data_IF_650147770766
#
_entry.id   IF_650147770766
#
_cell.length_a   1.000
_cell.length_b   1.000
_cell.length_c   1.000
_cell.angle_alpha   90.00
_cell.angle_beta   90.00
_cell.angle_gamma   90.00
#
_symmetry.space_group_name_H-M   'P 1'
#
loop_
_entity.id
_entity.type
_entity.pdbx_description
1 polymer ?
#
# COMPACT_ATOMS: atom_id res chain seq x y z
N UNK A 1 -4.95 -14.91 11.87
CA UNK A 1 -5.29 -13.64 11.73
C UNK A 1 -6.23 -13.23 10.40
N UNK A 2 -5.83 -13.20 10.08
CA UNK A 2 -6.39 -13.01 8.33
C UNK A 2 -7.77 -14.13 7.76
N UNK A 3 -8.23 -14.98 8.05
CA UNK A 3 -8.88 -15.52 7.93
C UNK A 3 -9.83 -15.89 6.50
N UNK A 4 -10.00 -14.20 5.94
CA UNK A 4 -10.37 -13.98 4.62
C UNK A 4 -9.42 -13.32 3.79
N UNK A 5 -8.03 -13.37 4.04
CA UNK A 5 -7.38 -12.56 3.54
C UNK A 5 -7.35 -12.74 1.58
N UNK A 6 -7.43 -14.03 1.51
CA UNK A 6 -7.46 -14.39 0.12
C UNK A 6 -9.28 -13.80 -0.84
N UNK A 7 -10.32 -13.49 0.19
CA UNK A 7 -11.13 -12.77 -0.90
C UNK A 7 -10.67 -11.26 -1.45
N UNK A 8 -9.71 -10.85 -0.71
CA UNK A 8 -9.44 -9.62 -1.59
C UNK A 8 -8.77 -9.29 -3.33
N UNK A 9 -8.22 -11.07 -3.32
CA UNK A 9 -8.07 -11.40 -4.51
C UNK A 9 -9.01 -11.67 -5.58
N UNK A 10 -10.50 -11.55 -5.14
CA UNK A 10 -11.09 -11.47 -5.65
C UNK A 10 -12.33 -10.80 -6.64
N UNK A 11 -12.64 -10.69 -7.70
CA UNK A 11 -13.16 -9.86 -8.85
C UNK A 11 -14.69 -9.27 -8.11
N UNK A 12 -15.59 -10.32 -7.27
CA UNK A 12 -16.62 -10.13 -7.05
C UNK A 12 -16.49 -9.31 -5.55
N UNK A 13 -17.50 -8.51 -5.38
CA UNK A 13 -17.82 -7.42 -4.13
C UNK A 13 -17.42 -8.26 -2.97
N UNK A 14 -16.56 -7.69 -2.22
CA UNK A 14 -16.29 -8.37 -0.91
C UNK A 14 -17.04 -7.28 0.49
N UNK A 15 -17.56 -8.04 1.56
CA UNK A 15 -17.97 -7.32 2.88
C UNK A 15 -17.59 -5.87 3.09
N UNK A 16 -16.06 -5.63 3.45
CA UNK A 16 -15.38 -4.29 3.60
C UNK A 16 -14.71 -3.53 2.32
N UNK A 17 -15.22 -2.88 2.03
CA UNK A 17 -14.24 -2.46 0.61
C UNK A 17 -14.03 -1.12 0.78
N UNK A 18 -14.55 -0.56 1.98
CA UNK A 18 -14.25 1.34 2.40
C UNK A 18 -14.77 1.17 3.83
N UNK A 19 -13.92 1.70 5.06
CA UNK A 19 -14.96 1.45 6.05
C UNK A 19 -13.93 1.25 7.15
N UNK A 20 -13.74 1.26 8.69
CA UNK A 20 -13.20 0.66 9.40
C UNK A 20 -13.74 -0.79 10.40
N UNK A 21 -12.99 -1.18 10.57
CA UNK A 21 -13.60 -2.67 11.50
C UNK A 21 -12.42 -2.41 12.72
N UNK A 22 -13.59 -2.90 13.98
CA UNK A 22 -12.34 -4.03 14.85
C UNK A 22 -12.61 -4.71 14.81
N UNK A 23 -11.51 -5.97 14.92
CA UNK A 23 -11.13 -7.10 15.11
C UNK A 23 -11.40 -7.81 16.03
N UNK A 24 -11.91 -9.29 16.79
CA UNK A 24 -11.88 -9.69 17.71
C UNK A 24 -10.99 -9.76 19.05
N UNK A 25 -9.72 -9.39 18.44
CA UNK A 25 -8.78 -9.02 19.15
C UNK A 25 -8.54 -7.66 19.25
N UNK A 26 -9.27 -6.51 19.47
CA UNK A 26 -9.00 -5.30 19.42
C UNK A 26 -8.53 -4.40 18.40
N UNK A 27 -7.52 -5.00 17.26
CA UNK A 27 -6.73 -4.89 16.10
C UNK A 27 -8.05 -4.03 15.10
N UNK A 28 -7.39 -3.02 14.74
CA UNK A 28 -8.31 -1.69 13.63
C UNK A 28 -7.69 -2.29 12.42
N UNK A 29 -8.72 -3.12 11.76
CA UNK A 29 -8.91 -2.69 10.22
C UNK A 29 -9.48 -2.04 9.60
N UNK A 30 -8.94 -0.97 8.45
CA UNK A 30 -8.66 -0.24 7.62
C UNK A 30 -9.39 -0.63 6.16
N UNK A 31 -10.57 -0.46 5.49
CA UNK A 31 -10.23 -0.67 4.27
C UNK A 31 -10.62 0.58 3.14
N UNK A 32 -10.39 0.75 2.14
CA UNK A 32 -10.36 1.89 1.06
C UNK A 32 -10.02 1.11 0.20
N UNK A 33 -11.26 1.88 -1.13
CA UNK A 33 -11.22 1.28 -2.79
C UNK A 33 -11.21 2.85 -3.22
N UNK A 34 -9.89 2.41 -4.29
CA UNK A 34 -9.70 3.51 -5.07
C UNK A 34 -10.14 3.19 -6.26
N UNK A 35 -10.39 4.23 -7.27
CA UNK A 35 -10.29 3.99 -9.09
C UNK A 35 -9.67 4.65 -9.50
N UNK A 36 -8.35 4.30 -10.15
CA UNK A 36 -7.20 5.35 -10.19
C UNK A 36 -7.36 4.98 -12.15
N UNK A 37 -7.99 6.16 -12.58
CA UNK A 37 -8.44 6.33 -14.04
C UNK A 37 -7.11 6.24 -14.87
N UNK A 38 -6.66 5.74 -15.97
CA UNK A 38 -6.15 5.90 -16.80
C UNK A 38 -4.43 4.83 -16.05
N UNK A 39 -4.71 4.73 -14.73
CA UNK A 39 -3.38 3.76 -14.13
C UNK A 39 -3.69 1.94 -14.29
N UNK A 40 -2.72 1.63 -14.14
CA UNK A 40 -2.37 -0.02 -14.30
C UNK A 40 -1.59 -0.22 -13.25
N UNK A 41 -1.67 -1.82 -13.02
CA UNK A 41 -1.16 -2.64 -11.70
C UNK A 41 0.36 -2.38 -12.12
N UNK A 42 0.49 -2.77 -13.36
CA UNK A 42 2.23 -2.21 -13.44
C UNK A 42 3.14 -0.93 -13.45
N UNK A 43 2.25 -0.14 -13.26
CA UNK A 43 2.50 1.40 -13.41
C UNK A 43 3.02 1.78 -11.72
N UNK A 44 1.61 0.93 -10.88
CA UNK A 44 2.04 1.39 -9.42
C UNK A 44 3.59 0.15 -9.20
N UNK A 45 3.32 -1.29 -9.53
CA UNK A 45 4.38 -1.90 -9.54
C UNK A 45 5.60 -1.32 -9.44
N UNK A 46 5.69 -0.45 -10.63
CA UNK A 46 7.16 0.78 -11.30
C UNK A 46 7.25 1.69 -10.52
N UNK A 47 5.61 2.46 -9.48
CA UNK A 47 5.71 3.40 -8.36
C UNK A 47 7.18 2.87 -7.49
N UNK A 48 6.80 1.65 -7.24
CA UNK A 48 7.42 1.04 -5.83
C UNK A 48 8.92 1.02 -6.32
N UNK A 49 9.29 0.68 -7.39
CA UNK A 49 10.36 0.30 -7.69
C UNK A 49 11.40 1.98 -7.74
N UNK A 50 10.65 2.71 -8.43
CA UNK A 50 11.28 4.31 -8.53
C UNK A 50 11.40 5.34 -7.90
N UNK A 51 10.10 5.49 -7.13
CA UNK A 51 10.00 6.78 -6.07
C UNK A 51 11.23 6.98 -4.88
N UNK A 52 12.57 7.74 -4.97
CA UNK A 52 13.29 8.02 -3.87
C UNK A 52 13.37 9.32 -3.59
N UNK A 53 12.63 10.33 -3.44
CA UNK A 53 13.18 11.36 -3.09
C UNK A 53 11.59 11.75 -2.45
N UNK A 54 12.08 12.89 -1.74
CA UNK A 54 10.85 13.40 -0.72
C UNK A 54 10.11 14.61 -1.96
N UNK A 55 10.39 14.73 -2.95
CA UNK A 55 9.59 15.24 -3.97
C UNK A 55 8.86 14.13 -4.69
N UNK A 56 9.47 13.02 -5.07
CA UNK A 56 8.44 12.18 -5.47
C UNK A 56 7.81 11.80 -4.76
N UNK A 57 7.96 11.30 -2.96
CA UNK A 57 6.93 11.36 -2.52
C UNK A 57 5.74 12.36 -2.11
N UNK A 58 6.03 13.58 -2.60
CA UNK A 58 5.01 14.80 -2.97
C UNK A 58 4.27 14.68 -3.91
N UNK A 59 4.95 14.09 -4.89
CA UNK A 59 3.79 14.06 -6.31
C UNK A 59 2.62 12.56 -5.75
N UNK A 60 2.95 11.87 -4.51
CA UNK A 60 1.83 10.59 -4.23
C UNK A 60 0.96 11.69 -3.30
N UNK A 61 1.38 12.35 -2.06
CA UNK A 61 0.77 12.69 -1.41
C UNK A 61 1.30 14.27 -1.03
N UNK A 62 0.57 15.57 -1.76
CA UNK A 62 1.52 16.86 -1.80
C UNK A 62 1.50 17.75 -0.35
N UNK A 63 0.19 17.10 0.58
CA UNK A 63 -0.19 17.55 1.98
C UNK A 63 0.28 16.73 3.35
N UNK A 64 0.43 15.19 3.19
CA UNK A 64 0.63 14.60 4.00
C UNK A 64 2.28 13.74 4.25
N UNK A 65 2.43 14.00 3.01
CA UNK A 65 4.08 12.98 3.07
C UNK A 65 4.77 14.74 3.13
N UNK A 66 5.85 14.22 4.05
CA UNK A 66 6.79 15.33 4.66
C UNK A 66 8.09 14.94 4.30
N UNK A 67 8.63 14.01 4.23
CA UNK A 67 9.70 13.36 4.09
C UNK A 67 9.94 11.81 3.63
N UNK A 68 11.09 11.97 3.08
CA UNK A 68 11.43 10.64 2.27
C UNK A 68 12.64 10.08 3.20
N UNK A 69 12.53 9.12 3.98
CA UNK A 69 13.76 9.02 5.24
C UNK A 69 14.55 8.15 4.27
N UNK A 70 14.27 7.70 3.33
CA UNK A 70 15.82 7.06 2.96
C UNK A 70 15.04 5.08 2.89
N UNK A 71 15.67 4.59 1.49
CA UNK A 71 15.32 3.06 1.28
C UNK A 71 16.69 2.38 1.86
N UNK A 72 16.57 1.38 2.65
CA UNK A 72 17.89 0.33 2.76
C UNK A 72 18.19 -0.17 1.48
N UNK A 73 19.37 -0.92 1.53
CA UNK A 73 19.92 -1.57 0.71
C UNK A 73 19.37 -2.88 0.16
N UNK A 74 18.30 -3.15 0.68
CA UNK A 74 17.60 -4.42 -0.32
C UNK A 74 16.47 -3.61 -1.53
N UNK A 75 16.38 -2.40 -1.59
CA UNK A 75 15.71 -2.27 -2.45
C UNK A 75 16.63 -1.43 -3.75
N UNK A 76 17.00 -1.76 -4.96
CA UNK A 76 17.18 -1.75 -5.88
C UNK A 76 16.39 -0.88 -7.06
N UNK A 77 16.64 0.54 -7.60
CA UNK A 77 16.18 1.20 -7.92
C UNK A 77 16.11 0.53 -9.42
N UNK A 78 14.38 0.93 -9.99
CA UNK A 78 14.01 0.28 -11.38
C UNK A 78 13.41 -1.52 -10.98
N UNK A 79 14.29 -1.80 -10.55
CA UNK A 79 14.14 -3.42 -9.75
C UNK A 79 13.31 -3.81 -9.09
N UNK A 80 13.75 -3.65 -7.71
CA UNK A 80 13.13 -4.90 -6.65
C UNK A 80 12.99 -3.79 -5.52
N UNK A 81 11.75 -3.91 -4.50
CA UNK A 81 11.31 -3.13 -3.41
C UNK A 81 11.26 -4.45 -2.67
N UNK A 82 10.81 -5.66 -3.24
CA UNK A 82 10.74 -6.62 -2.16
C UNK A 82 11.70 -6.75 -1.05
N UNK A 83 11.37 -7.14 0.03
CA UNK A 83 12.62 -6.93 1.46
C UNK A 83 13.21 -6.14 1.84
N UNK A 84 12.90 -4.70 0.97
CA UNK A 84 13.26 -3.39 1.44
C UNK A 84 12.42 -2.55 2.39
N UNK A 85 12.79 -1.91 3.10
CA UNK A 85 12.57 -0.97 3.94
C UNK A 85 13.12 0.25 3.54
N UNK A 86 11.25 1.10 3.76
CA UNK A 86 11.36 2.52 3.76
C UNK A 86 11.16 3.27 4.74
N UNK A 87 11.98 4.05 5.37
CA UNK A 87 11.34 5.35 6.42
C UNK A 87 10.93 6.79 5.67
N UNK A 88 9.54 6.95 6.21
CA UNK A 88 9.14 8.01 5.73
C UNK A 88 8.46 8.89 6.81
N UNK A 89 7.97 10.23 6.85
CA UNK A 89 7.35 10.88 7.44
C UNK A 89 6.56 11.61 6.90
N UNK A 90 4.84 10.80 7.77
CA UNK A 90 3.88 11.04 7.19
C UNK A 90 2.54 11.66 7.85
N UNK A 91 1.82 12.91 7.73
CA UNK A 91 0.35 12.45 8.35
C UNK A 91 -0.64 11.61 8.10
N UNK A 92 -1.52 11.76 8.63
CA UNK A 92 -2.88 10.49 8.39
C UNK A 92 -3.89 11.37 8.54
N UNK A 93 -4.19 12.36 7.19
CA UNK A 93 -5.45 13.18 7.63
C UNK A 93 -5.37 14.40 8.56
N UNK A 94 -6.22 14.92 9.54
CA UNK A 94 -5.89 15.63 10.79
C UNK A 94 -4.64 14.89 12.18
N UNK A 95 -4.85 13.72 11.71
CA UNK A 95 -3.32 13.08 12.53
C UNK A 95 -1.93 13.73 12.04
N UNK A 96 -1.11 14.47 13.33
CA UNK A 96 0.09 15.02 12.52
C UNK A 96 1.41 13.83 12.52
N UNK A 97 2.31 14.71 11.61
CA UNK A 97 3.07 14.16 11.03
C UNK A 97 4.14 13.01 11.81
N UNK A 98 4.04 11.84 11.78
CA UNK A 98 4.58 10.33 12.35
C UNK A 98 5.53 9.76 11.84
N UNK A 99 6.70 9.52 12.08
CA UNK A 99 7.53 8.66 11.39
C UNK A 99 7.30 7.39 10.89
N UNK A 100 6.85 6.91 10.03
CA UNK A 100 6.71 5.26 9.37
C UNK A 100 7.58 4.56 9.09
N UNK A 101 7.79 3.22 9.31
CA UNK A 101 8.65 2.83 9.02
C UNK A 101 7.60 1.30 8.26
N UNK A 102 8.12 1.00 7.13
CA UNK A 102 7.32 0.11 5.86
C UNK A 102 8.24 -1.00 5.30
N UNK A 103 8.35 -1.68 5.91
CA UNK A 103 8.89 -3.40 5.25
C UNK A 103 8.20 -4.18 4.17
N UNK A 104 8.88 -4.02 2.93
CA UNK A 104 7.71 -4.72 2.01
C UNK A 104 8.24 -6.18 1.96
N UNK A 105 6.80 -7.29 1.26
CA UNK A 105 7.23 -8.14 1.39
C UNK A 105 6.60 -8.82 0.13
N UNK A 106 6.82 -10.15 -0.35
CA UNK A 106 6.04 -11.27 -1.36
C UNK A 106 4.97 -11.23 -1.10
N UNK A 107 3.93 -11.05 -1.63
CA UNK A 107 2.50 -11.37 -1.50
C UNK A 107 1.77 -12.78 -1.44
N UNK A 108 2.80 -13.82 -1.71
CA UNK A 108 2.70 -15.22 -1.16
C UNK A 108 2.54 -15.08 0.36
N UNK A 109 3.69 -14.03 0.82
CA UNK A 109 4.00 -14.87 2.64
C UNK A 109 2.33 -14.52 3.36
N UNK A 110 1.70 -13.92 2.57
CA UNK A 110 0.28 -13.58 3.43
C UNK A 110 -1.22 -14.47 2.77
N UNK A 111 -0.71 -14.27 1.10
CA UNK A 111 -1.72 -15.17 0.32
C UNK A 111 -1.94 -16.31 0.50
N UNK A 112 -2.87 -17.51 0.40
CA UNK A 112 -2.40 -18.83 -0.40
C UNK A 112 -1.60 -19.10 -2.18
N UNK A 113 -0.41 -19.09 -1.66
CA UNK A 113 0.14 -19.06 -3.09
C UNK A 113 -0.30 -19.41 -4.17
N UNK A 114 -1.19 -20.45 -4.43
CA UNK A 114 -1.22 -21.16 -5.49
C UNK A 114 -3.19 -19.88 -5.99
N UNK A 115 -3.96 -19.20 -4.85
CA UNK A 115 -4.96 -18.79 -5.21
C UNK A 115 -4.19 -17.49 -5.89
N UNK A 116 -2.91 -16.75 -5.22
CA UNK A 116 -2.31 -15.75 -5.70
C UNK A 116 -2.05 -16.24 -7.19
N UNK A 117 -2.02 -16.80 -7.50
CA UNK A 117 -1.28 -17.63 -8.78
C UNK A 117 -1.98 -17.52 -9.91
N UNK A 118 -3.34 -18.12 -9.72
CA UNK A 118 -4.51 -18.29 -10.21
C UNK A 118 -5.04 -16.78 -10.46
N UNK A 119 -5.05 -16.40 -9.23
CA UNK A 119 -5.63 -14.59 -9.54
C UNK A 119 -4.59 -14.01 -10.94
N UNK A 120 -3.56 -13.83 -10.84
CA UNK A 120 -2.92 -13.25 -11.70
C UNK A 120 -3.07 -13.97 -12.78
N UNK A 121 -2.59 -15.27 -13.41
CA UNK A 121 -3.74 -15.65 -14.23
C UNK A 121 -4.58 -15.36 -15.23
N UNK A 122 -5.94 -15.63 -14.32
CA UNK A 122 -7.04 -15.09 -15.05
C UNK A 122 -7.25 -13.60 -15.09
N UNK A 123 -6.15 -12.52 -14.75
CA UNK A 123 -6.28 -11.47 -14.84
C UNK A 123 -7.64 -10.82 -13.64
N UNK A 124 -7.70 -11.27 -12.60
CA UNK A 124 -8.73 -10.76 -11.57
C UNK A 124 -7.76 -10.02 -10.67
N UNK A 125 -6.09 -9.84 -10.59
CA UNK A 125 -5.11 -8.96 -9.94
C UNK A 125 -4.18 -8.68 -10.80
N UNK A 126 -3.68 -7.60 -11.30
CA UNK A 126 -2.81 -7.25 -12.02
C UNK A 126 -1.28 -6.57 -11.40
N UNK A 127 -1.42 -6.72 -9.83
CA UNK A 127 -0.47 -6.16 -9.01
C UNK A 127 -1.03 -6.35 -6.98
N UNK A 128 -0.10 -7.19 -6.78
CA UNK A 128 -0.10 -7.02 -5.23
C UNK A 128 1.47 -6.39 -4.87
N UNK A 129 1.11 -5.24 -3.49
CA UNK A 129 1.52 -4.95 -2.70
C UNK A 129 1.55 -5.36 -1.20
N UNK A 130 2.40 -6.15 -0.56
CA UNK A 130 2.19 -6.24 0.50
C UNK A 130 3.42 -5.56 1.52
N UNK A 131 3.18 -5.61 2.57
CA UNK A 131 4.10 -5.17 3.54
C UNK A 131 3.31 -5.06 4.86
N UNK A 132 4.87 -4.96 5.94
CA UNK A 132 4.60 -4.71 7.55
C UNK A 132 4.65 -3.59 7.30
N UNK A 133 4.38 -2.40 8.29
CA UNK A 133 3.89 -0.86 8.95
C UNK A 133 4.41 -0.81 10.48
N UNK A 134 4.91 -0.11 10.79
CA UNK A 134 4.87 0.68 11.99
C UNK A 134 4.94 2.55 12.52
N UNK A 135 4.83 2.80 13.00
CA UNK A 135 4.70 3.87 13.14
C UNK A 135 5.41 4.82 14.46
N UNK A 136 6.19 5.90 13.90
CA UNK A 136 7.30 6.44 15.63
C UNK A 136 8.62 6.16 15.63
N UNK A 137 9.21 7.57 16.01
CA UNK A 137 10.61 7.65 16.26
C UNK A 137 11.30 5.86 16.78
N UNK A 138 10.44 5.11 17.45
CA UNK A 138 11.13 3.62 17.55
C UNK A 138 10.45 2.83 17.47
N UNK A 139 10.00 2.37 15.74
CA UNK A 139 9.41 1.38 15.49
C UNK A 139 9.76 0.08 15.75
N UNK A 140 8.77 -0.50 16.83
CA UNK A 140 9.16 -1.78 16.90
C UNK A 140 9.63 -2.99 15.95
N UNK A 141 10.42 -3.48 16.31
CA UNK A 141 11.05 -4.76 14.91
C UNK A 141 11.11 -6.17 15.52
N UNK A 142 11.38 -6.92 14.66
CA UNK A 142 11.53 -8.21 14.91
C UNK A 142 12.78 -8.71 14.58
N UNK A 143 13.20 -9.88 14.85
CA UNK A 143 14.45 -10.44 14.05
C UNK A 143 15.30 -9.83 12.67
N UNK A 144 14.19 -10.19 11.68
CA UNK A 144 14.44 -10.14 10.41
C UNK A 144 13.84 -8.07 9.83
N UNK A 145 13.87 -7.59 11.15
CA UNK A 145 13.69 -6.25 11.03
C UNK A 145 12.25 -5.78 10.36
N UNK A 146 11.05 -6.83 10.40
CA UNK A 146 9.71 -6.37 10.08
C UNK A 146 9.18 -5.65 11.23
N UNK A 147 8.46 -4.54 11.10
CA UNK A 147 7.62 -3.36 11.93
C UNK A 147 6.60 -4.90 12.40
N UNK A 148 6.25 -4.59 13.79
CA UNK A 148 5.68 -5.75 14.58
C UNK A 148 4.00 -5.07 14.83
N UNK A 149 3.73 -4.10 14.39
CA UNK A 149 2.54 -4.06 15.02
C UNK A 149 1.16 -3.54 13.74
N UNK A 150 1.94 -3.52 12.40
CA UNK A 150 0.62 -3.07 11.10
C UNK A 150 0.93 -4.15 9.95
N UNK A 151 0.22 -4.35 9.14
CA UNK A 151 -0.26 -4.73 7.76
C UNK A 151 -0.35 -3.79 6.80
N UNK A 152 0.17 -3.93 5.67
CA UNK A 152 -0.51 -3.14 4.95
C UNK A 152 -0.69 -3.87 3.65
N UNK A 153 -1.74 -3.94 2.88
CA UNK A 153 -2.19 -4.77 1.56
C UNK A 153 -2.82 -3.93 0.25
N UNK A 154 -2.45 -3.91 -0.69
CA UNK A 154 -2.69 -2.82 -2.02
C UNK A 154 -3.27 -4.32 -2.94
N UNK A 155 -4.31 -4.43 -3.67
CA UNK A 155 -4.63 -5.48 -4.44
C UNK A 155 -4.67 -4.70 -5.57
N UNK A 156 -4.61 -4.50 -6.77
CA UNK A 156 -4.68 -3.43 -7.54
C UNK A 156 -5.27 -4.76 -9.22
N UNK A 157 -6.42 -4.28 -9.73
CA UNK A 157 -7.41 -5.02 -10.49
C UNK A 157 -7.55 -4.02 -11.46
N UNK A 158 -6.37 -4.64 -13.17
CA UNK A 158 -6.98 -3.37 -14.69
C UNK A 158 -8.62 -3.80 -14.84
N UNK A 159 -8.73 -2.26 -15.44
CA UNK A 159 -9.98 -2.56 -16.02
C UNK A 159 -9.92 -1.41 -17.50
N UNK A 160 -10.75 -1.83 -18.62
CA UNK A 160 -10.93 -0.87 -19.52
C UNK A 160 -10.24 0.76 -18.80
N UNK A 161 -10.97 1.51 -18.15
CA UNK A 161 -10.28 2.97 -18.00
C UNK A 161 -9.44 3.17 -17.11
N UNK A 162 -8.57 1.94 -16.55
CA UNK A 162 -7.50 2.56 -15.30
C UNK A 162 -7.63 1.16 -14.85
N UNK A 163 -7.60 1.44 -13.41
CA UNK A 163 -7.52 -0.13 -12.80
C UNK A 163 -8.23 0.47 -11.25
N UNK A 164 -8.45 -0.57 -10.53
CA UNK A 164 -9.01 -0.45 -9.38
C UNK A 164 -8.01 -0.50 -8.26
N UNK A 165 -7.91 -0.13 -6.95
CA UNK A 165 -7.38 -0.42 -6.03
C UNK A 165 -8.17 -0.42 -4.54
N UNK A 166 -7.98 -2.27 -4.02
CA UNK A 166 -8.18 -2.34 -2.36
C UNK A 166 -7.02 -1.88 -1.59
N UNK A 167 -7.11 -1.01 -0.72
CA UNK A 167 -6.07 -0.90 0.55
C UNK A 167 -6.86 -1.30 1.78
N UNK A 168 -5.79 -2.41 2.37
CA UNK A 168 -5.75 -2.93 3.47
C UNK A 168 -5.10 -2.61 4.53
N UNK A 169 -5.60 -2.12 6.06
CA UNK A 169 -4.64 -2.44 6.90
C UNK A 169 -4.95 -2.93 8.08
N UNK A 170 -4.06 -3.68 8.81
CA UNK A 170 -4.23 -4.27 10.03
C UNK A 170 -3.18 -3.48 10.74
N UNK A 171 -3.88 -2.72 12.28
CA UNK A 171 -3.04 -1.89 12.92
C UNK A 171 -3.72 -2.63 14.22
N UNK A 172 -2.27 -1.97 15.08
CA UNK A 172 -2.70 -2.55 16.80
C UNK A 172 -2.26 -3.32 16.96
N UNK A 173 -1.04 -4.76 16.08
CA UNK A 173 -0.72 -5.97 16.73
C UNK A 173 -0.33 -6.22 17.66
N UNK A 174 0.75 -4.78 18.50
CA UNK A 174 1.46 -4.76 19.46
C UNK A 174 0.47 -4.51 20.83
N UNK A 175 -0.84 -4.37 20.29
CA UNK A 175 -1.57 -3.60 21.33
C UNK A 175 -2.96 -5.02 21.49
N UNK A 176 -2.81 -5.87 20.68
CA UNK A 176 -3.84 -6.60 20.04
C UNK A 176 -4.37 -7.89 21.72
N UNK A 177 -5.28 -7.80 22.31
CA UNK A 177 -6.23 -8.47 23.09
C UNK A 177 -5.89 -7.57 24.23
N UNK A 178 -5.29 -6.74 24.59
CA UNK A 178 -5.61 -5.67 25.44
C UNK A 178 -6.46 -4.30 25.31
N UNK A 179 -6.33 -3.72 26.87
CA UNK A 179 -7.41 -1.86 26.67
C UNK A 179 -6.50 -0.89 25.94
N UNK A 180 -6.05 -1.32 25.28
CA UNK A 180 -5.10 -0.13 24.58
C UNK A 180 -5.29 -0.27 23.61
N UNK A 181 -6.37 -0.22 22.56
CA UNK A 181 -6.48 -0.42 21.34
C UNK A 181 -6.60 0.91 20.70
N UNK A 182 -5.89 1.08 19.43
CA UNK A 182 -6.39 2.20 18.73
C UNK A 182 -7.30 3.00 18.52
N UNK A 183 -7.37 4.38 18.63
CA UNK A 183 -8.87 4.75 18.34
C UNK A 183 -9.25 4.48 16.99
N UNK A 184 -10.43 5.20 16.77
CA UNK A 184 -11.29 5.04 15.30
C UNK A 184 -10.64 5.79 14.79
N UNK A 185 -10.86 6.93 15.27
CA UNK A 185 -10.13 8.29 14.67
C UNK A 185 -8.70 8.19 13.57
N UNK A 186 -7.54 7.22 14.44
CA UNK A 186 -6.57 6.69 13.50
C UNK A 186 -6.73 5.64 12.21
N UNK A 187 -7.75 4.76 12.25
CA UNK A 187 -8.08 4.68 11.08
C UNK A 187 -9.07 5.04 10.03
N UNK A 188 -10.01 6.54 10.37
CA UNK A 188 -10.47 7.12 9.75
C UNK A 188 -9.66 8.14 8.41
N UNK A 189 -8.82 8.90 9.39
CA UNK A 189 -7.38 9.38 9.16
C UNK A 189 -6.78 9.06 8.25
N UNK A 190 -6.60 7.45 8.50
CA UNK A 190 -5.84 7.05 7.57
C UNK A 190 -6.76 6.28 6.04
N UNK A 191 -7.98 6.14 6.17
CA UNK A 191 -8.88 6.21 4.69
C UNK A 191 -8.94 7.70 4.51
N UNK A 192 -8.79 8.88 4.71
CA UNK A 192 -8.57 9.74 4.11
C UNK A 192 -7.34 9.78 3.14
N UNK A 193 -5.94 9.82 4.32
CA UNK A 193 -5.33 9.63 3.92
C UNK A 193 -5.01 8.53 2.19
N UNK A 194 -5.45 7.52 2.93
CA UNK A 194 -5.15 6.73 1.76
C UNK A 194 -5.94 6.79 0.40
N UNK A 195 -7.47 7.55 0.55
CA UNK A 195 -8.10 7.55 -0.67
C UNK A 195 -7.40 8.57 -1.08
N UNK A 196 -7.05 9.68 -0.63
CA UNK A 196 -6.66 11.17 -1.05
C UNK A 196 -4.97 10.90 -1.79
N UNK A 197 -4.17 10.23 -1.44
CA UNK A 197 -2.68 9.66 -1.69
C UNK A 197 -2.68 9.34 -3.27
N UNK A 198 -3.67 7.77 -3.52
CA UNK A 198 -3.65 7.06 -4.55
C UNK A 198 -4.30 8.00 -5.65
N UNK A 199 -5.14 9.06 -5.08
CA UNK A 199 -6.42 9.68 -6.03
C UNK A 199 -5.42 10.93 -6.84
N UNK A 200 -4.34 11.48 -6.11
CA UNK A 200 -3.41 12.75 -6.34
C UNK A 200 -2.50 11.46 -7.29
N UNK A 201 -1.71 10.46 -6.65
CA UNK A 201 -0.57 9.87 -7.50
C UNK A 201 -1.23 9.20 -9.10
N UNK A 202 -2.94 9.10 -9.22
CA UNK A 202 -3.07 8.83 -10.28
C UNK A 202 -3.23 10.09 -11.04
N UNK A 203 -3.11 11.18 -11.18
CA UNK A 203 -3.32 12.46 -12.00
C UNK A 203 -1.72 12.27 -12.63
N UNK A 204 -0.45 11.94 -12.32
CA UNK A 204 0.50 11.98 -12.30
C UNK A 204 1.24 10.45 -13.00
N UNK A 205 1.11 9.33 -12.07
CA UNK A 205 1.92 8.24 -12.92
C UNK A 205 2.01 8.02 -13.82
N UNK A 206 0.40 7.89 -14.28
CA UNK A 206 0.77 7.22 -15.70
C UNK A 206 1.66 8.02 -16.74
N UNK A 207 1.19 8.97 -17.08
CA UNK A 207 2.70 10.49 -17.68
C UNK A 207 4.01 10.09 -16.93
N UNK A 208 4.18 9.81 -15.91
CA UNK A 208 5.75 9.60 -15.05
C UNK A 208 6.40 8.53 -15.20
N UNK A 209 5.49 7.66 -15.38
CA UNK A 209 5.93 5.69 -16.03
C UNK A 209 6.36 5.95 -17.48
N UNK A 210 5.54 6.47 -18.16
CA UNK A 210 6.15 6.43 -20.15
C UNK A 210 7.61 7.66 -19.79
N UNK A 211 7.66 8.87 -19.16
CA UNK A 211 8.66 9.48 -19.45
C UNK A 211 9.86 8.52 -18.42
N UNK A 212 9.70 8.23 -17.39
CA UNK A 212 10.56 8.17 -17.04
C UNK A 212 11.53 6.33 -16.94
N UNK A 213 10.33 5.32 -16.72
CA UNK A 213 10.42 3.89 -17.14
C UNK A 213 10.99 3.44 -18.89
N UNK A 214 12.17 3.99 -18.65
CA UNK A 214 13.17 3.67 -19.95
C UNK A 214 12.92 2.33 -20.84
N UNK A 215 12.69 1.31 -19.86
CA UNK A 215 12.42 -0.35 -20.10
C UNK A 215 11.01 -0.83 -20.27
N UNK A 216 10.15 0.14 -20.33
CA UNK A 216 9.13 -0.36 -20.00
C UNK A 216 8.56 0.28 -21.04
N UNK A 217 6.93 -0.18 -21.64
CA UNK A 217 6.55 -0.05 -22.46
C UNK A 217 5.93 1.34 -23.28
N UNK A 218 5.87 1.84 -24.35
CA UNK A 218 5.47 3.06 -24.41
C UNK A 218 3.71 3.62 -24.35
N UNK A 219 4.16 4.74 -24.12
CA UNK A 219 2.84 5.52 -24.10
C UNK A 219 1.88 5.28 -24.97
N UNK A 220 0.86 4.64 -25.14
CA UNK A 220 -0.27 4.59 -26.04
C UNK A 220 -0.70 5.69 -27.09
N UNK A 221 -0.75 5.26 -28.54
CA UNK A 221 -0.95 6.73 -29.35
C UNK A 221 -2.47 6.99 -28.88
N UNK A 222 -2.88 8.11 -28.63
CA UNK A 222 -4.33 8.59 -28.72
C UNK A 222 -4.94 8.88 -30.43
N UNK A 223 -4.63 7.86 -31.12
CA UNK A 223 -4.94 8.03 -32.43
C UNK A 223 -4.65 6.48 -33.22
#
# INVERSE_FOLDING_TARGET
MFKDIDALLSPKPIYLEAGIKRLENGMLHVAMRNVLHNCKGKMLDWWFKYFETTADLKLWHPHDHVAHGGWDSKWIKNENYIGATIHATESLGDIPPVPATIKFHDPAEIFNPEILKQAYANGDVSTVVYARIGFGENTPTDINGDPMDGYMVHVVRDMAQGCTLRSHFFLGALTADSDRQLPDEIGFGLMEHCYSEFTYLSQVLPSLYYAENKNGDKAPLLW
#
